data_IF_679124222387
#
_entry.id   IF_679124222387
#
_cell.length_a   1.000
_cell.length_b   1.000
_cell.length_c   1.000
_cell.angle_alpha   90.00
_cell.angle_beta   90.00
_cell.angle_gamma   90.00
#
_symmetry.space_group_name_H-M   'P 1'
#
loop_
_entity.id
_entity.type
_entity.pdbx_description
1 polymer ?
#
# COMPACT_ATOMS: atom_id res chain seq x y z
N UNK A 1 2.95 -3.88 -2.34
CA UNK A 1 3.32 -2.65 -3.09
C UNK A 1 3.43 -1.29 -2.63
N UNK A 2 3.76 -0.86 -3.14
CA UNK A 2 4.69 0.85 -2.41
C UNK A 2 3.80 2.06 -2.86
N UNK A 3 2.58 2.34 -2.14
CA UNK A 3 1.98 3.45 -3.14
C UNK A 3 2.51 4.66 -2.87
N UNK A 4 2.28 5.39 -3.92
CA UNK A 4 2.83 6.65 -4.14
C UNK A 4 2.27 7.91 -2.88
N UNK A 5 3.41 8.44 -2.52
CA UNK A 5 3.40 9.61 -1.07
C UNK A 5 2.14 10.46 -1.34
N UNK A 6 1.70 10.64 -2.31
CA UNK A 6 0.83 11.84 -2.84
C UNK A 6 -0.36 11.32 -2.76
N UNK A 7 -0.48 9.78 -2.87
CA UNK A 7 -1.65 8.96 -2.92
C UNK A 7 -1.90 8.23 -1.38
N UNK A 8 -0.89 8.44 -0.45
CA UNK A 8 -1.01 7.98 0.51
C UNK A 8 -1.92 7.76 1.50
N UNK A 9 -2.37 9.40 1.53
CA UNK A 9 -3.60 10.17 1.78
C UNK A 9 -4.80 9.89 1.94
N UNK A 10 -5.12 9.39 0.66
CA UNK A 10 -5.99 8.86 -0.23
C UNK A 10 -6.64 7.14 0.29
N UNK A 11 -5.37 6.39 0.14
CA UNK A 11 -5.29 5.25 0.39
C UNK A 11 -5.15 4.88 1.57
N UNK A 12 -4.97 5.41 2.84
CA UNK A 12 -5.12 5.48 4.04
C UNK A 12 -4.10 4.41 4.39
N UNK A 13 -4.05 4.50 5.87
CA UNK A 13 -2.88 3.66 6.63
C UNK A 13 -3.34 2.03 6.81
N UNK A 14 -2.39 0.92 6.27
CA UNK A 14 -2.84 -0.36 6.70
C UNK A 14 -3.65 -0.76 7.92
N UNK A 15 -4.54 -1.71 7.72
CA UNK A 15 -5.14 -2.29 9.00
C UNK A 15 -4.44 -2.94 9.88
N UNK A 16 -4.62 -3.37 11.49
CA UNK A 16 -3.90 -3.44 12.44
C UNK A 16 -3.55 -5.35 11.45
N UNK A 17 -4.42 -5.65 11.20
CA UNK A 17 -3.88 -6.94 10.55
C UNK A 17 -2.93 -7.41 9.10
N UNK A 18 -3.36 -6.01 8.37
CA UNK A 18 -2.19 -6.24 7.62
C UNK A 18 -0.60 -5.37 8.07
N UNK A 19 -0.70 -4.66 8.84
CA UNK A 19 0.24 -4.32 9.53
C UNK A 19 1.27 -5.51 9.56
N UNK A 20 0.44 -6.58 10.51
CA UNK A 20 1.20 -7.96 11.59
C UNK A 20 1.85 -8.48 9.92
N UNK A 21 1.02 -8.71 8.65
CA UNK A 21 1.44 -9.12 7.36
C UNK A 21 2.73 -8.69 7.38
N UNK A 22 2.46 -7.43 7.27
CA UNK A 22 3.76 -6.27 6.43
C UNK A 22 4.97 -6.54 7.31
N UNK A 23 5.05 -6.34 8.44
CA UNK A 23 5.94 -6.86 9.33
C UNK A 23 6.90 -7.71 9.02
N UNK A 24 6.70 -9.02 8.25
CA UNK A 24 7.36 -10.12 8.02
C UNK A 24 8.01 -9.64 6.47
N UNK A 25 7.59 -9.00 6.04
CA UNK A 25 7.81 -8.22 4.79
C UNK A 25 9.63 -7.57 4.22
N UNK A 26 10.18 -7.68 3.90
CA UNK A 26 11.41 -7.72 3.84
C UNK A 26 12.13 -6.40 3.08
N UNK A 27 11.08 -5.76 2.59
CA UNK A 27 11.48 -4.58 1.91
C UNK A 27 10.05 -4.01 1.97
N UNK A 28 9.15 -3.38 3.61
CA UNK A 28 9.05 -2.74 3.91
C UNK A 28 8.67 -1.43 4.36
N UNK A 29 7.95 -0.41 3.47
CA UNK A 29 8.44 0.86 3.41
C UNK A 29 7.06 1.50 4.26
N UNK A 30 7.32 3.05 4.48
CA UNK A 30 5.90 3.70 5.20
C UNK A 30 4.74 3.46 4.27
N UNK A 31 5.02 3.73 2.95
CA UNK A 31 3.86 3.43 2.11
C UNK A 31 3.30 2.15 1.43
N UNK A 32 3.77 1.13 1.92
CA UNK A 32 3.52 -0.17 1.80
C UNK A 32 2.17 -0.38 2.08
N UNK A 33 1.58 -0.97 1.51
CA UNK A 33 0.45 -1.74 1.44
C UNK A 33 0.24 -3.42 0.40
N UNK A 34 -0.51 -3.80 1.18
CA UNK A 34 -1.32 -5.13 0.36
C UNK A 34 -2.06 -4.93 -0.52
N UNK A 35 -1.87 -4.88 -1.53
CA UNK A 35 -2.45 -4.47 -3.02
C UNK A 35 -3.96 -5.05 -3.12
N UNK A 36 -4.24 -6.57 -2.35
CA UNK A 36 -5.69 -6.92 -2.19
C UNK A 36 -6.46 -6.44 -0.97
N UNK A 37 -5.79 -5.52 0.00
CA UNK A 37 -6.37 -5.06 0.74
C UNK A 37 -7.05 -3.52 0.79
N UNK A 38 -5.99 -2.90 -0.81
CA UNK A 38 -6.80 -1.49 -1.06
C UNK A 38 -7.85 -1.61 -1.72
N UNK A 39 -8.90 -1.25 -1.56
CA UNK A 39 -10.68 -0.52 -2.05
C UNK A 39 -10.37 0.54 -3.22
N UNK A 40 -10.19 0.37 -4.66
CA UNK A 40 -10.30 1.10 -5.59
C UNK A 40 -11.28 2.56 -5.72
N UNK A 41 -11.62 3.56 -5.44
CA UNK A 41 -12.47 4.52 -5.81
C UNK A 41 -11.93 5.46 -6.34
N UNK A 42 -13.61 6.74 -7.02
CA UNK A 42 -13.33 7.09 -8.19
C UNK A 42 -12.00 8.34 -7.62
N UNK A 43 -11.71 8.79 -6.84
CA UNK A 43 -10.43 9.69 -6.17
C UNK A 43 -9.68 9.15 -6.62
N UNK A 44 -9.19 7.93 -6.58
CA UNK A 44 -7.41 7.34 -7.19
C UNK A 44 -7.60 7.41 -8.32
N UNK A 45 -8.28 7.97 -8.94
CA UNK A 45 -7.74 8.16 -10.81
C UNK A 45 -6.72 8.44 -11.02
N UNK A 46 -5.65 7.99 -11.69
CA UNK A 46 -4.28 8.19 -11.87
C UNK A 46 -3.24 7.74 -10.93
N UNK A 47 -3.76 6.69 -10.08
CA UNK A 47 -2.90 6.61 -8.98
C UNK A 47 -1.49 5.58 -9.62
N UNK A 48 -0.58 5.73 -8.81
CA UNK A 48 0.39 5.02 -9.01
C UNK A 48 1.67 4.28 -8.05
N UNK A 49 1.51 2.71 -8.05
CA UNK A 49 2.03 1.75 -7.07
C UNK A 49 3.37 1.62 -7.89
N UNK A 50 4.10 1.27 -7.01
CA UNK A 50 5.66 0.06 -7.18
C UNK A 50 5.53 -0.89 -6.56
N UNK A 51 4.87 -2.15 -7.89
CA UNK A 51 5.91 -3.64 -7.22
C UNK A 51 7.16 -3.46 -6.01
N UNK A 52 7.00 -4.62 -5.07
CA UNK A 52 8.09 -4.53 -4.44
C UNK A 52 8.97 -5.64 -4.97
N UNK A 53 10.26 -5.15 -4.49
CA UNK A 53 11.12 -6.15 -5.53
C UNK A 53 11.35 -8.43 -5.41
N UNK A 54 10.50 -8.44 -4.31
CA UNK A 54 10.08 -9.83 -3.93
C UNK A 54 9.11 -10.00 -4.15
N UNK A 55 8.15 -9.39 -4.20
CA UNK A 55 6.02 -9.58 -4.39
C UNK A 55 5.96 -10.59 -3.98
#
# INVERSE_FOLDING_TARGET
VYVDPEWFGVVGEPSEMESGTLYFGADRRPTSRLSCQVVITPEMEGMRVTVAPYS
#
